data_IF_914847399055
#
_entry.id   IF_914847399055
#
_cell.length_a   1.000
_cell.length_b   1.000
_cell.length_c   1.000
_cell.angle_alpha   90.00
_cell.angle_beta   90.00
_cell.angle_gamma   90.00
#
_symmetry.space_group_name_H-M   'P 1'
#
loop_
_entity.id
_entity.type
_entity.pdbx_description
1 polymer ?
#
# COMPACT_ATOMS: atom_id res chain seq x y z
N UNK A 1 8.34 -21.57 0.84
CA UNK A 1 8.21 -20.43 1.79
C UNK A 1 7.77 -19.20 1.94
N UNK A 2 7.30 -18.52 0.89
CA UNK A 2 6.13 -17.72 0.61
C UNK A 2 4.73 -17.64 0.91
N UNK A 3 4.16 -19.00 1.09
CA UNK A 3 3.24 -19.40 1.50
C UNK A 3 2.73 -19.52 2.92
N UNK A 4 3.75 -20.31 3.69
CA UNK A 4 3.98 -20.13 5.12
C UNK A 4 4.12 -18.95 5.62
N UNK A 5 4.67 -17.99 5.19
CA UNK A 5 4.61 -16.34 5.60
C UNK A 5 3.13 -16.02 5.51
N UNK A 6 2.63 -16.23 4.16
CA UNK A 6 1.20 -15.32 4.02
C UNK A 6 0.29 -16.39 4.84
N UNK A 7 -0.10 -17.34 5.14
CA UNK A 7 -0.52 -17.76 6.30
C UNK A 7 -0.30 -17.34 7.41
N UNK A 8 0.76 -17.17 7.98
CA UNK A 8 1.17 -16.85 9.20
C UNK A 8 1.44 -15.53 9.48
N UNK A 9 0.98 -14.43 8.36
CA UNK A 9 0.56 -12.98 8.45
C UNK A 9 -1.02 -12.98 9.10
N UNK A 10 -1.86 -14.52 7.88
CA UNK A 10 -3.30 -13.99 8.14
C UNK A 10 -3.56 -14.62 9.68
N UNK A 11 -2.80 -15.34 10.52
CA UNK A 11 -3.03 -15.97 11.49
C UNK A 11 -2.91 -15.39 12.82
N UNK A 12 -1.46 -14.28 12.57
CA UNK A 12 -1.23 -13.22 13.27
C UNK A 12 -2.09 -11.89 13.28
N UNK A 13 -3.23 -11.75 12.44
CA UNK A 13 -4.73 -11.09 12.15
C UNK A 13 -3.75 -9.86 11.40
N UNK A 14 -3.30 -9.79 10.50
CA UNK A 14 -2.71 -9.31 9.16
C UNK A 14 -4.20 -9.60 8.09
N UNK A 15 -5.00 -8.99 8.09
CA UNK A 15 -5.86 -9.54 6.83
C UNK A 15 -5.95 -8.56 5.74
N UNK A 16 -5.69 -7.67 5.68
CA UNK A 16 -5.20 -7.00 4.31
C UNK A 16 -3.96 -7.82 3.65
N UNK A 17 -4.71 -8.14 2.25
CA UNK A 17 -3.14 -8.85 1.24
C UNK A 17 -3.55 -7.74 0.22
N UNK A 18 -2.29 -7.41 -0.22
CA UNK A 18 -1.52 -6.60 -1.35
C UNK A 18 -1.20 -7.34 -2.01
N UNK A 19 -1.41 -7.19 -3.19
CA UNK A 19 -0.69 -7.74 -4.57
C UNK A 19 -0.72 -6.46 -5.96
N UNK A 20 -0.79 -7.19 -6.98
CA UNK A 20 -0.85 -6.50 -8.48
C UNK A 20 -0.47 -7.70 -9.71
N UNK A 21 -1.47 -7.62 -10.81
CA UNK A 21 -1.34 -8.24 -11.73
C UNK A 21 0.17 -7.76 -12.77
N UNK A 22 0.75 -6.69 -11.97
CA UNK A 22 2.20 -7.08 -13.01
C UNK A 22 3.03 -7.77 -11.88
N UNK A 23 2.89 -8.42 -10.73
CA UNK A 23 4.14 -9.00 -9.65
C UNK A 23 4.05 -10.44 -10.59
N UNK A 24 4.61 -10.66 -11.39
CA UNK A 24 5.40 -12.06 -11.39
C UNK A 24 4.52 -12.48 -12.98
N UNK A 25 3.59 -11.23 -13.52
CA UNK A 25 2.66 -11.49 -14.51
C UNK A 25 1.90 -11.89 -13.72
N UNK A 26 1.35 -12.00 -12.70
CA UNK A 26 -0.02 -12.47 -12.26
C UNK A 26 0.26 -13.68 -11.23
N UNK A 27 1.71 -14.10 -11.32
CA UNK A 27 2.17 -14.96 -10.61
C UNK A 27 1.96 -14.88 -8.97
N UNK A 28 2.03 -13.80 -7.98
CA UNK A 28 1.52 -13.15 -7.10
C UNK A 28 0.52 -13.64 -6.77
N UNK A 29 -0.56 -13.41 -7.67
CA UNK A 29 -1.86 -13.42 -7.69
C UNK A 29 -2.63 -14.83 -7.34
N UNK A 30 -1.83 -15.56 -8.16
CA UNK A 30 -1.57 -17.21 -8.09
C UNK A 30 -1.24 -17.96 -6.63
N UNK A 31 -0.30 -17.34 -6.08
CA UNK A 31 0.63 -17.83 -5.25
C UNK A 31 -0.55 -17.46 -4.06
N UNK A 32 -1.03 -15.94 -3.87
CA UNK A 32 -1.94 -15.71 -3.10
C UNK A 32 -3.49 -16.97 -2.55
N UNK A 33 -4.18 -17.14 -3.97
CA UNK A 33 -4.79 -18.41 -3.92
C UNK A 33 -4.60 -19.55 -3.48
N UNK A 34 -3.09 -20.10 -3.92
CA UNK A 34 -2.43 -21.18 -3.52
C UNK A 34 -2.53 -21.79 -1.81
N UNK A 35 -2.25 -20.01 -1.75
CA UNK A 35 -1.98 -19.92 -0.12
C UNK A 35 -2.91 -20.33 1.08
N UNK A 36 -3.72 -19.31 0.77
CA UNK A 36 -5.15 -18.63 1.45
C UNK A 36 -6.56 -19.29 0.87
N UNK A 37 -6.49 -19.88 -0.28
CA UNK A 37 -7.40 -20.84 -0.55
C UNK A 37 -8.96 -19.98 -0.31
N UNK A 38 -9.67 -20.80 0.65
CA UNK A 38 -11.27 -20.63 1.07
C UNK A 38 -10.92 -19.82 2.50
N UNK A 39 -9.70 -18.75 3.18
CA UNK A 39 -9.35 -18.11 4.06
C UNK A 39 -9.78 -16.49 3.02
N UNK A 40 -9.85 -16.25 2.06
CA UNK A 40 -9.98 -15.46 0.73
C UNK A 40 -11.07 -14.62 1.22
N UNK A 41 -11.81 -15.31 1.58
CA UNK A 41 -13.34 -14.74 1.52
C UNK A 41 -13.36 -13.58 3.45
N UNK A 42 -12.56 -14.00 4.18
CA UNK A 42 -12.37 -13.21 5.10
C UNK A 42 -11.34 -12.46 5.67
N UNK A 43 -10.85 -12.07 4.38
CA UNK A 43 -9.79 -11.26 3.95
C UNK A 43 -9.36 -9.64 2.92
N UNK A 44 -9.18 -9.12 4.06
CA UNK A 44 -9.00 -7.44 2.58
C UNK A 44 -8.43 -7.99 1.39
N UNK A 45 -8.80 -8.41 0.16
CA UNK A 45 -8.17 -8.31 -0.99
C UNK A 45 -8.12 -7.22 -1.66
N UNK A 46 -6.33 -6.61 -2.15
CA UNK A 46 -6.25 -5.09 -2.78
C UNK A 46 -5.45 -5.99 -4.31
N UNK A 47 -5.71 -5.60 -4.99
CA UNK A 47 -5.19 -5.71 -6.63
C UNK A 47 -4.86 -4.53 -7.39
N UNK A 48 -4.16 -4.43 -8.59
CA UNK A 48 -3.99 -3.24 -9.25
C UNK A 48 -3.82 -3.73 -11.13
N UNK A 49 -4.23 -2.89 -11.06
CA UNK A 49 -4.57 -2.67 -12.58
C UNK A 49 -2.84 -2.28 -13.15
N UNK A 50 -2.39 -2.49 -14.25
CA UNK A 50 -1.84 -1.88 -15.33
C UNK A 50 -1.86 -0.47 -16.08
N UNK A 51 -1.70 0.67 -16.04
CA UNK A 51 -2.10 1.82 -16.79
C UNK A 51 -2.70 1.56 -17.65
N UNK A 52 -1.90 0.82 -19.07
CA UNK A 52 -2.18 0.47 -20.41
C UNK A 52 -3.65 -0.50 -19.89
N UNK A 53 -4.17 -1.05 -18.56
CA UNK A 53 -5.19 -1.32 -18.63
C UNK A 53 -6.44 -0.39 -18.51
N UNK A 54 -6.33 0.72 -18.06
CA UNK A 54 -7.03 0.95 -17.48
C UNK A 54 -8.04 1.74 -18.39
N UNK A 55 -8.44 1.54 -19.65
CA UNK A 55 -9.94 1.98 -20.03
C UNK A 55 -10.99 1.31 -20.00
N UNK A 56 -11.97 1.54 -20.38
CA UNK A 56 -13.34 1.07 -19.91
C UNK A 56 -13.12 -0.09 -20.49
N UNK A 57 -12.53 -0.92 -21.71
CA UNK A 57 -12.92 -1.92 -22.45
C UNK A 57 -11.55 -2.73 -21.83
N UNK A 58 -10.75 -2.10 -21.12
CA UNK A 58 -9.39 -3.19 -20.77
C UNK A 58 -9.55 -3.54 -19.43
N UNK A 59 -9.71 -2.63 -18.41
CA UNK A 59 -9.89 -2.88 -17.18
C UNK A 59 -10.88 -3.78 -16.79
N UNK A 60 -12.24 -4.26 -17.52
CA UNK A 60 -13.37 -4.87 -16.71
C UNK A 60 -11.83 -6.82 -16.95
N UNK A 61 -11.27 -6.39 -18.09
CA UNK A 61 -10.73 -8.21 -18.72
C UNK A 61 -9.43 -8.37 -17.77
N UNK A 62 -9.06 -7.50 -17.41
CA UNK A 62 -7.87 -7.50 -15.93
C UNK A 62 -8.41 -7.58 -14.93
N UNK A 63 -9.24 -6.92 -14.74
CA UNK A 63 -9.75 -7.30 -12.94
C UNK A 63 -10.70 -9.12 -13.00
N UNK A 64 -11.06 -9.45 -14.52
CA UNK A 64 -11.71 -10.65 -14.11
C UNK A 64 -10.35 -11.76 -14.13
N UNK A 65 -9.29 -11.70 -15.24
CA UNK A 65 -8.50 -11.82 -14.59
C UNK A 65 -7.91 -12.17 -13.63
N UNK A 66 -7.15 -11.00 -12.40
CA UNK A 66 -7.03 -10.78 -11.71
C UNK A 66 -8.06 -11.82 -10.98
N UNK A 67 -9.26 -11.62 -10.63
CA UNK A 67 -10.28 -12.75 -10.22
C UNK A 67 -10.31 -14.17 -10.42
N UNK A 68 -9.94 -14.71 -11.63
CA UNK A 68 -9.78 -16.00 -11.88
C UNK A 68 -8.29 -16.60 -10.91
N UNK A 69 -7.10 -15.50 -10.82
CA UNK A 69 -5.38 -16.19 -10.33
C UNK A 69 -6.39 -15.94 -9.02
N UNK A 70 -6.81 -15.10 -8.22
CA UNK A 70 -7.28 -15.29 -7.09
C UNK A 70 -8.04 -15.88 -6.45
N UNK A 71 -8.75 -16.95 -7.02
CA UNK A 71 -9.90 -17.73 -7.24
C UNK A 71 -10.99 -16.83 -6.22
N UNK A 72 -10.98 -15.94 -6.95
CA UNK A 72 -12.51 -15.10 -5.94
C UNK A 72 -13.10 -14.47 -7.02
N UNK A 73 -14.84 -14.51 -6.51
CA UNK A 73 -15.09 -13.74 -7.39
C UNK A 73 -15.48 -11.91 -7.17
N UNK A 74 -14.52 -11.41 -5.90
CA UNK A 74 -14.59 -10.16 -5.98
C UNK A 74 -12.96 -9.76 -5.33
N UNK A 75 -13.09 -8.26 -5.36
CA UNK A 75 -11.92 -7.83 -4.70
C UNK A 75 -12.51 -6.99 -3.83
N UNK A 76 -11.77 -6.52 -2.53
CA UNK A 76 -12.51 -5.75 -1.85
C UNK A 76 -11.88 -4.23 -2.19
N UNK A 77 -10.42 -4.36 -2.86
CA UNK A 77 -10.05 -2.79 -3.10
C UNK A 77 -8.95 -3.08 -4.57
N UNK A 78 -9.24 -2.65 -5.77
CA UNK A 78 -9.23 -2.10 -6.34
C UNK A 78 -8.33 -1.18 -6.93
N UNK A 79 -7.10 -0.98 -7.34
CA UNK A 79 -6.15 0.40 -7.66
C UNK A 79 -5.88 0.44 -9.09
N UNK A 80 -5.70 1.72 -10.04
CA UNK A 80 -4.91 2.44 -10.97
C UNK A 80 -3.64 2.07 -10.11
N UNK A 81 -2.19 1.26 -11.19
CA UNK A 81 -1.07 0.69 -10.30
C UNK A 81 -0.74 1.65 -9.76
N UNK A 82 0.02 2.89 -11.44
CA UNK A 82 -0.26 4.71 -11.77
C UNK A 82 -0.70 5.23 -12.98
N UNK A 83 -0.77 6.69 -12.58
CA UNK A 83 -0.89 7.08 -13.59
C UNK A 83 -0.21 6.67 -15.00
N UNK A 84 -1.80 6.63 -16.48
CA UNK A 84 -0.80 6.57 -17.42
C UNK A 84 -1.82 7.59 -18.60
N UNK A 85 -1.55 6.98 -20.20
CA UNK A 85 -2.40 8.15 -21.15
C UNK A 85 -3.62 7.54 -21.31
N UNK A 86 -4.27 6.88 -20.60
CA UNK A 86 -5.75 6.95 -20.88
C UNK A 86 -6.25 7.75 -19.57
N UNK A 87 -7.51 8.66 -20.17
CA UNK A 87 -7.75 9.76 -19.60
C UNK A 87 -8.34 9.16 -17.82
N UNK A 88 -8.49 9.87 -17.05
CA UNK A 88 -8.95 9.46 -16.14
C UNK A 88 -10.72 9.48 -15.45
N UNK A 89 -11.36 10.04 -16.61
CA UNK A 89 -13.00 10.07 -16.61
C UNK A 89 -12.65 8.58 -17.24
N UNK A 90 -12.09 8.14 -18.45
CA UNK A 90 -12.39 6.16 -18.48
C UNK A 90 -12.05 5.71 -17.71
N UNK A 91 -10.93 5.24 -16.96
CA UNK A 91 -10.51 4.84 -15.50
C UNK A 91 -11.89 4.86 -14.02
N UNK A 92 -11.95 6.13 -13.88
CA UNK A 92 -13.30 5.94 -13.02
C UNK A 92 -14.29 5.52 -13.64
N UNK A 93 -15.24 5.43 -14.67
CA UNK A 93 -15.86 4.81 -15.16
C UNK A 93 -16.16 3.44 -15.20
N UNK A 94 -14.61 3.35 -15.52
CA UNK A 94 -14.49 1.58 -15.57
C UNK A 94 -14.57 0.92 -14.10
N UNK A 95 -14.15 1.45 -13.15
CA UNK A 95 -14.23 1.26 -11.78
C UNK A 95 -15.36 1.43 -11.27
N UNK A 96 -16.28 2.24 -11.12
CA UNK A 96 -17.74 2.24 -10.84
C UNK A 96 -18.45 1.27 -11.42
N UNK A 97 -18.40 0.89 -13.04
CA UNK A 97 -19.03 0.00 -13.60
C UNK A 97 -18.73 -1.89 -12.83
N UNK A 98 -17.21 -1.64 -12.55
CA UNK A 98 -16.82 -2.88 -11.79
C UNK A 98 -17.73 -3.00 -10.55
N UNK A 99 -17.92 -1.54 -9.71
CA UNK A 99 -18.10 -2.12 -8.34
C UNK A 99 -19.54 -2.37 -8.64
N UNK A 100 -20.38 -1.49 -8.90
CA UNK A 100 -21.77 -1.81 -9.56
C UNK A 100 -22.51 -2.79 -9.74
N UNK A 101 -21.20 -4.14 -10.93
CA UNK A 101 -21.14 -5.35 -10.90
C UNK A 101 -21.50 -6.27 -9.89
N UNK A 102 -20.43 -5.45 -8.83
CA UNK A 102 -20.13 -6.69 -7.52
C UNK A 102 -18.45 -7.02 -7.42
N UNK A 103 -17.91 -7.37 -8.63
CA UNK A 103 -16.85 -7.40 -8.76
C UNK A 103 -15.07 -6.71 -8.07
N UNK A 104 -15.57 -5.42 -7.24
CA UNK A 104 -15.35 -5.15 -6.20
C UNK A 104 -15.61 -4.04 -5.42
N UNK A 105 -15.60 -3.98 -4.38
CA UNK A 105 -15.88 -3.41 -3.44
C UNK A 105 -15.50 -1.73 -3.45
N UNK A 106 -14.96 -1.61 -3.34
CA UNK A 106 -14.05 -0.46 -3.45
C UNK A 106 -12.44 -0.27 -4.59
N UNK A 107 -12.78 1.12 -4.91
CA UNK A 107 -11.36 1.27 -5.58
C UNK A 107 -10.78 2.50 -5.49
N UNK A 108 -9.39 2.61 -5.81
CA UNK A 108 -8.34 3.78 -5.66
C UNK A 108 -7.57 3.97 -6.37
N UNK A 109 -6.23 4.53 -6.46
CA UNK A 109 -5.31 4.93 -7.69
C UNK A 109 -4.38 4.51 -6.16
N UNK A 110 -2.94 4.20 -6.77
CA UNK A 110 -1.41 4.66 -6.95
C UNK A 110 -0.50 5.09 -7.16
N UNK A 111 0.81 5.64 -6.85
CA UNK A 111 1.48 7.03 -7.36
C UNK A 111 0.53 7.94 -8.39
N UNK A 112 -0.23 8.44 -7.87
CA UNK A 112 -0.69 9.89 -8.07
C UNK A 112 -0.27 10.74 -7.06
N UNK A 113 0.31 11.97 -7.95
CA UNK A 113 0.23 12.94 -6.73
C UNK A 113 -0.38 14.03 -6.41
N UNK A 114 -0.36 15.03 -6.00
CA UNK A 114 -1.45 16.22 -5.41
C UNK A 114 -2.19 16.78 -6.90
N UNK A 115 -1.69 17.28 -7.48
CA UNK A 115 -2.19 17.92 -8.97
C UNK A 115 -2.88 16.80 -9.99
N UNK A 116 -2.65 15.18 -9.89
CA UNK A 116 -3.35 14.28 -10.69
C UNK A 116 -4.59 13.70 -9.35
N UNK A 117 -4.84 13.85 -8.15
CA UNK A 117 -5.60 13.44 -7.43
C UNK A 117 -6.88 14.80 -7.44
N UNK A 118 -6.45 16.39 -7.75
CA UNK A 118 -7.15 16.94 -8.16
C UNK A 118 -7.83 16.86 -9.74
N UNK A 119 -7.00 16.83 -10.30
CA UNK A 119 -7.92 15.98 -11.41
C UNK A 119 -8.94 14.78 -11.38
N UNK A 120 -8.43 13.81 -10.79
CA UNK A 120 -9.34 12.98 -10.53
C UNK A 120 -10.34 13.49 -9.79
N UNK A 121 -10.46 14.23 -8.71
CA UNK A 121 -11.71 14.47 -8.33
C UNK A 121 -12.45 15.36 -9.47
N UNK A 122 -12.10 16.43 -9.79
CA UNK A 122 -12.38 17.30 -11.12
C UNK A 122 -12.91 16.10 -12.83
N UNK A 123 -12.64 14.99 -12.39
CA UNK A 123 -13.00 14.14 -13.90
C UNK A 123 -14.37 13.07 -12.80
N UNK A 124 -14.87 13.46 -11.48
CA UNK A 124 -15.75 12.75 -11.17
C UNK A 124 -15.66 11.68 -10.20
N UNK A 125 -13.91 11.31 -9.73
CA UNK A 125 -13.38 10.23 -8.99
C UNK A 125 -13.83 10.16 -7.49
N UNK A 126 -14.61 10.65 -7.07
CA UNK A 126 -15.15 10.95 -5.21
C UNK A 126 -15.05 9.45 -4.68
N UNK A 127 -16.15 8.79 -5.71
CA UNK A 127 -15.77 7.36 -5.25
C UNK A 127 -14.64 6.56 -4.93
N UNK A 128 -13.09 7.07 -5.06
CA UNK A 128 -11.82 7.00 -4.92
C UNK A 128 -11.43 6.73 -3.39
N UNK A 129 -11.28 5.79 -2.94
CA UNK A 129 -11.20 5.50 -0.84
C UNK A 129 -9.74 5.50 -0.66
N UNK A 130 -8.72 5.79 -1.43
CA UNK A 130 -7.36 5.96 -1.48
C UNK A 130 -6.05 6.06 -2.07
N UNK A 131 -4.95 6.10 -1.58
CA UNK A 131 -3.84 6.70 -2.77
C UNK A 131 -2.77 5.56 -2.12
N UNK A 132 -2.11 4.78 -2.89
CA UNK A 132 -1.07 3.86 -2.29
C UNK A 132 0.15 4.18 -3.37
N UNK A 133 0.85 4.64 -2.32
CA UNK A 133 2.26 5.84 -2.61
C UNK A 133 3.61 5.04 -1.51
N UNK A 134 4.66 5.48 -2.23
CA UNK A 134 6.20 5.22 -1.61
C UNK A 134 5.87 6.13 -0.65
N UNK A 135 6.08 5.64 0.75
CA UNK A 135 6.14 6.22 1.78
C UNK A 135 6.85 5.84 3.07
N UNK A 136 7.99 6.20 3.57
CA UNK A 136 9.07 5.81 4.74
C UNK A 136 10.10 6.92 5.37
N UNK A 137 10.44 6.86 6.14
CA UNK A 137 11.24 7.41 7.02
C UNK A 137 12.47 8.10 5.92
N UNK A 138 12.75 8.31 4.83
CA UNK A 138 14.06 8.19 3.79
C UNK A 138 13.13 8.85 2.57
N UNK A 139 11.75 8.39 2.23
CA UNK A 139 10.63 8.85 1.21
C UNK A 139 9.74 9.61 1.48
N UNK A 140 9.67 10.87 2.32
CA UNK A 140 8.64 11.98 2.91
C UNK A 140 8.33 12.71 2.06
N UNK A 141 8.85 13.05 0.82
CA UNK A 141 7.91 13.92 0.01
C UNK A 141 6.55 14.23 -0.17
N UNK A 142 5.65 12.76 0.18
CA UNK A 142 4.25 12.95 0.46
C UNK A 142 3.44 13.94 1.67
N UNK A 143 4.28 13.90 2.48
CA UNK A 143 3.83 15.00 4.17
C UNK A 143 3.87 16.38 3.37
N UNK A 144 4.62 16.80 2.00
CA UNK A 144 4.49 18.36 2.03
C UNK A 144 2.83 18.77 1.51
N UNK A 145 2.61 17.79 0.54
CA UNK A 145 1.20 18.18 -0.06
C UNK A 145 -0.07 17.16 0.20
N UNK A 146 0.75 15.85 -0.26
CA UNK A 146 -0.18 14.79 -0.91
C UNK A 146 -0.96 14.40 0.37
N UNK A 147 -0.40 13.97 1.60
CA UNK A 147 -0.55 13.27 2.90
C UNK A 147 -1.64 14.22 3.56
N UNK A 148 -1.26 16.09 3.61
CA UNK A 148 -2.29 16.88 4.39
C UNK A 148 -3.69 16.74 3.27
N UNK A 149 -3.75 17.01 1.93
CA UNK A 149 -4.53 16.47 1.12
C UNK A 149 -5.58 15.59 1.07
N UNK A 150 -5.02 14.25 1.21
CA UNK A 150 -5.83 12.96 1.54
C UNK A 150 -6.68 13.00 2.88
N UNK A 151 -5.95 13.47 3.95
CA UNK A 151 -6.36 14.12 5.47
C UNK A 151 -7.44 14.92 4.87
N UNK A 152 -7.47 15.86 3.96
CA UNK A 152 -8.78 17.12 4.12
C UNK A 152 -10.00 16.07 3.24
N UNK A 153 -9.53 15.35 2.62
CA UNK A 153 -10.45 14.47 1.90
C UNK A 153 -11.17 13.31 2.60
N UNK A 154 -10.58 12.63 3.65
CA UNK A 154 -11.03 11.91 4.63
C UNK A 154 -10.45 10.28 4.04
N UNK A 155 -9.00 10.45 3.12
CA UNK A 155 -9.09 9.09 2.39
C UNK A 155 -7.74 8.85 3.30
N UNK A 156 -7.48 6.99 3.56
CA UNK A 156 -6.74 6.90 4.28
C UNK A 156 -5.65 6.56 3.19
N UNK A 157 -4.48 5.99 3.50
CA UNK A 157 -2.95 6.47 2.85
C UNK A 157 -2.61 4.35 2.83
N UNK A 158 -2.37 4.27 1.68
CA UNK A 158 -1.32 2.73 1.75
C UNK A 158 -0.13 3.03 1.65
N UNK A 159 0.87 3.17 2.20
CA UNK A 159 2.10 3.14 2.27
C UNK A 159 3.63 1.89 2.25
N UNK A 160 3.42 1.83 0.70
CA UNK A 160 4.22 1.00 -0.20
C UNK A 160 6.16 1.09 0.49
N UNK A 161 6.75 -0.14 0.29
CA UNK A 161 8.00 -0.31 0.87
C UNK A 161 8.47 0.64 2.16
N UNK A 162 7.58 0.36 3.60
CA UNK A 162 7.87 1.36 4.45
C UNK A 162 8.85 1.15 5.07
N UNK A 163 9.89 0.32 5.41
CA UNK A 163 11.06 -0.50 5.60
C UNK A 163 12.29 -0.20 4.55
N UNK A 164 11.90 0.75 3.48
CA UNK A 164 13.01 0.82 2.10
C UNK A 164 14.30 -0.15 1.86
N UNK A 165 13.02 -1.73 1.51
CA UNK A 165 13.63 -2.77 1.41
C UNK A 165 14.87 -3.01 2.09
N UNK A 166 14.59 -2.39 3.70
CA UNK A 166 15.58 -3.18 4.54
C UNK A 166 17.34 -2.51 4.55
N UNK A 167 17.29 -1.14 3.31
CA UNK A 167 18.20 -0.38 3.25
C UNK A 167 18.61 0.26 4.63
N UNK A 168 17.76 0.64 5.56
CA UNK A 168 17.78 1.23 6.69
C UNK A 168 18.30 0.65 7.85
N UNK A 169 18.59 -0.94 7.99
CA UNK A 169 18.86 -1.42 9.16
C UNK A 169 19.76 -1.73 9.88
N UNK A 170 20.88 -0.82 9.39
CA UNK A 170 22.53 -0.22 9.68
C UNK A 170 22.54 1.29 9.79
N UNK A 171 21.26 1.87 10.05
CA UNK A 171 21.42 3.21 10.06
C UNK A 171 21.57 3.95 11.96
N UNK A 172 22.36 4.40 12.38
CA UNK A 172 22.65 4.45 13.87
C UNK A 172 21.57 5.11 14.48
N UNK A 173 20.52 6.16 14.14
CA UNK A 173 19.94 6.64 15.00
C UNK A 173 18.82 5.41 15.03
N UNK A 174 18.60 4.36 14.00
CA UNK A 174 17.07 3.35 13.86
C UNK A 174 18.06 2.18 15.26
N UNK A 175 19.32 2.17 14.98
CA UNK A 175 20.41 1.27 15.86
C UNK A 175 19.80 1.46 17.18
N UNK A 176 19.98 2.83 17.43
CA UNK A 176 20.28 3.26 18.40
C UNK A 176 18.75 3.13 19.59
N UNK A 177 17.99 3.49 18.60
CA UNK A 177 16.20 3.10 19.23
C UNK A 177 16.02 1.70 19.43
N UNK A 178 16.12 1.49 17.97
CA UNK A 178 15.97 -0.27 17.97
C UNK A 178 16.57 -0.74 19.21
N UNK A 179 17.39 -0.48 20.20
CA UNK A 179 18.59 -1.42 21.41
C UNK A 179 17.73 -0.70 22.29
N UNK A 180 16.89 0.47 22.72
CA UNK A 180 16.32 1.64 23.37
C UNK A 180 14.96 0.55 24.11
N UNK A 181 14.47 0.23 22.83
CA UNK A 181 12.76 -0.21 22.65
C UNK A 181 12.57 -1.87 22.67
N UNK A 182 13.56 -2.37 22.97
CA UNK A 182 14.07 -3.88 22.38
C UNK A 182 13.32 -4.34 21.34
N UNK A 183 13.64 -4.01 19.83
CA UNK A 183 13.13 -3.88 18.72
C UNK A 183 14.39 -3.98 17.84
N UNK A 184 13.63 -4.27 16.15
CA UNK A 184 15.07 -4.67 14.76
C UNK A 184 14.95 -2.97 14.72
N UNK A 185 15.58 -2.05 13.73
CA UNK A 185 15.42 -1.38 13.21
C UNK A 185 14.55 -1.40 12.56
N UNK A 186 14.03 -1.98 11.35
CA UNK A 186 13.17 -2.88 10.60
C UNK A 186 11.86 -2.08 11.42
N UNK A 187 11.21 -2.69 12.43
CA UNK A 187 10.39 -2.43 13.30
C UNK A 187 10.26 -1.48 13.86
N UNK A 188 11.55 -0.49 14.57
CA UNK A 188 11.17 1.20 14.47
C UNK A 188 10.69 1.92 13.64
N UNK A 189 11.46 1.58 12.34
CA UNK A 189 10.90 2.06 10.59
C UNK A 189 9.06 2.11 10.37
N UNK A 190 9.16 0.75 10.80
CA UNK A 190 7.95 0.43 10.26
C UNK A 190 6.27 0.82 11.65
N UNK A 191 7.17 0.79 12.94
CA UNK A 191 6.62 1.78 13.77
C UNK A 191 6.27 3.37 13.63
N UNK A 192 7.29 3.94 12.70
CA UNK A 192 7.59 5.45 12.41
C UNK A 192 6.70 5.60 11.40
N UNK A 193 6.29 4.59 10.16
CA UNK A 193 5.31 4.80 9.31
C UNK A 193 3.87 4.70 9.77
N UNK A 194 3.60 3.94 10.78
CA UNK A 194 1.65 3.77 11.57
C UNK A 194 2.03 4.89 13.03
N UNK A 195 2.61 5.81 12.70
CA UNK A 195 2.23 6.61 13.73
C UNK A 195 1.33 7.62 14.27
N UNK A 196 1.06 7.68 12.29
CA UNK A 196 -0.32 8.29 12.18
C UNK A 196 -1.96 7.74 11.93
N UNK A 197 -2.82 7.88 12.32
CA UNK A 197 -3.90 7.93 12.10
C UNK A 197 -4.14 7.59 10.63
N UNK A 198 -4.51 6.59 10.34
CA UNK A 198 -5.40 6.44 8.10
C UNK A 198 -3.78 5.56 7.63
N UNK A 199 -2.82 5.84 8.02
CA UNK A 199 -1.64 5.18 7.20
C UNK A 199 -1.92 3.57 7.49
N UNK A 200 -1.77 3.37 6.57
CA UNK A 200 -1.64 1.53 5.85
C UNK A 200 -0.76 1.29 5.50
N UNK A 201 0.67 0.21 6.51
CA UNK A 201 1.59 0.32 5.96
C UNK A 201 1.50 -1.35 5.19
N UNK A 202 1.81 -1.94 4.12
CA UNK A 202 2.62 -3.02 3.36
C UNK A 202 3.93 -3.67 3.17
N UNK A 203 4.36 -3.99 4.43
CA UNK A 203 5.56 -4.61 4.40
C UNK A 203 5.92 -5.81 3.67
N UNK A 204 6.26 -6.08 2.54
CA UNK A 204 6.82 -7.74 2.25
C UNK A 204 7.77 -8.06 3.31
N UNK A 205 7.14 -9.54 3.31
CA UNK A 205 7.92 -10.47 4.12
C UNK A 205 8.03 -11.81 2.99
N UNK A 206 9.12 -12.40 3.27
CA UNK A 206 8.94 -14.00 2.59
C UNK A 206 9.89 -15.18 3.90
N UNK A 207 9.70 -14.54 5.17
CA UNK A 207 9.81 -15.89 6.07
C UNK A 207 9.20 -15.39 7.46
N UNK A 208 8.70 -16.09 8.41
CA UNK A 208 7.71 -16.35 9.53
C UNK A 208 8.28 -15.33 10.12
N UNK A 209 9.21 -15.51 10.30
CA UNK A 209 10.20 -14.45 11.17
C UNK A 209 10.05 -12.93 11.48
N UNK A 210 10.21 -12.56 9.77
CA UNK A 210 9.90 -11.01 9.66
C UNK A 210 8.12 -11.16 9.06
N UNK A 211 7.67 -11.90 8.72
CA UNK A 211 6.08 -11.70 9.36
C UNK A 211 5.73 -11.35 11.00
N UNK A 212 6.04 -12.06 11.81
CA UNK A 212 5.85 -11.51 13.34
C UNK A 212 6.66 -10.82 13.60
N UNK A 213 8.12 -10.19 13.16
CA UNK A 213 8.78 -8.32 13.40
C UNK A 213 7.53 -7.56 12.64
N UNK A 214 7.28 -7.41 11.68
CA UNK A 214 6.26 -6.69 10.97
C UNK A 214 5.13 -6.43 11.60
N UNK A 215 4.57 -7.68 12.28
CA UNK A 215 3.10 -7.81 13.05
C UNK A 215 3.12 -6.97 14.31
N UNK A 216 4.45 -7.59 15.20
CA UNK A 216 4.93 -6.62 16.23
C UNK A 216 5.39 -5.65 16.23
N UNK A 217 6.15 -4.70 15.18
CA UNK A 217 5.90 -3.46 14.97
C UNK A 217 4.57 -2.25 15.36
N UNK A 218 3.52 -2.55 14.78
CA UNK A 218 2.97 -1.92 15.31
C UNK A 218 2.03 -2.00 16.70
N UNK A 219 2.70 -2.58 17.62
CA UNK A 219 2.36 -2.80 19.23
C UNK A 219 3.92 -1.78 19.37
N UNK A 220 4.31 -0.96 18.79
CA UNK A 220 5.60 -0.52 19.39
C UNK A 220 5.21 1.47 19.28
N UNK A 221 5.23 2.01 20.59
CA UNK A 221 4.84 3.23 20.94
C UNK A 221 6.31 3.55 20.51
N UNK A 222 6.54 4.84 20.35
CA UNK A 222 8.17 5.75 19.78
C UNK A 222 7.82 6.88 20.42
N UNK A 223 8.41 7.36 21.94
CA UNK A 223 8.45 8.30 22.63
C UNK A 223 8.46 9.68 21.58
N UNK A 224 7.95 10.87 21.86
CA UNK A 224 8.30 12.28 21.20
C UNK A 224 10.29 12.64 20.92
N UNK A 225 10.82 12.43 21.90
CA UNK A 225 12.36 12.33 21.75
C UNK A 225 12.95 10.99 20.40
N UNK A 226 12.24 9.98 20.54
CA UNK A 226 12.68 9.01 19.20
C UNK A 226 12.17 9.60 17.94
N UNK A 227 11.17 9.96 18.15
CA UNK A 227 10.09 11.09 16.87
C UNK A 227 11.26 11.74 16.43
N UNK A 228 11.60 12.73 17.23
CA UNK A 228 12.60 14.03 16.99
C UNK A 228 13.68 13.30 16.64
N UNK A 229 14.42 12.82 17.16
CA UNK A 229 15.68 11.49 16.85
C UNK A 229 15.85 11.18 15.26
N UNK A 230 14.34 10.72 14.79
CA UNK A 230 14.27 10.64 13.64
C UNK A 230 13.72 11.37 12.80
N UNK A 231 13.20 12.88 12.80
CA UNK A 231 13.28 13.86 12.42
C UNK A 231 14.49 14.26 11.95
N UNK A 232 14.93 14.34 12.92
CA UNK A 232 16.62 15.11 12.63
C UNK A 232 17.38 14.35 12.01
N UNK A 233 17.44 12.97 11.78
CA UNK A 233 18.46 12.07 11.30
C UNK A 233 17.85 11.77 9.54
N UNK A 234 16.53 11.90 9.30
CA UNK A 234 15.94 11.60 8.22
C UNK A 234 14.62 12.88 7.99
N UNK A 235 15.32 13.91 7.63
CA UNK A 235 14.61 15.28 7.33
C UNK A 235 13.32 15.55 6.65
N UNK A 236 12.80 15.82 6.47
CA UNK A 236 10.95 16.00 5.15
C UNK A 236 12.00 16.86 4.53
N UNK A 237 11.78 17.04 3.04
CA UNK A 237 12.34 17.94 2.61
C UNK A 237 11.54 19.37 2.29
N UNK A 238 11.95 20.27 2.04
CA UNK A 238 11.27 21.76 2.24
C UNK A 238 10.43 22.46 1.12
N UNK A 239 11.17 21.54 -0.14
CA UNK A 239 9.95 22.23 -1.20
C UNK A 239 10.02 20.62 -2.14
N UNK A 240 8.78 20.97 -2.92
CA UNK A 240 7.92 20.32 -3.64
C UNK A 240 8.85 19.18 -4.68
N UNK A 241 8.47 18.25 -4.79
CA UNK A 241 9.16 16.99 -5.52
C UNK A 241 8.46 15.92 -6.16
N UNK A 242 8.94 16.17 -7.39
CA UNK A 242 8.02 15.02 -8.05
C UNK A 242 7.92 13.71 -7.06
N UNK A 243 6.43 13.09 -7.19
CA UNK A 243 6.31 11.77 -5.91
C UNK A 243 6.94 10.84 -6.56
N UNK A 244 8.01 10.01 -5.87
CA UNK A 244 9.00 9.43 -5.79
C UNK A 244 8.20 7.82 -6.43
N UNK A 245 8.68 6.58 -7.38
CA UNK A 245 8.00 5.34 -7.47
C UNK A 245 9.62 4.68 -7.16
N UNK A 246 9.24 3.22 -7.56
CA UNK A 246 10.48 1.83 -7.13
C UNK A 246 9.94 0.97 -7.71
#
# INVERSE_FOLDING_TARGET
>A
MPIAALIAGVELGMTLVDTAEMYGDGAAEALICEALGDRCGRLFLVSKAYPQNASRARLSRACEASLRRLGTDRLDLYLLHWRGSVPLVETIEAMEALKSAGKIRYWGVSNLDTDDMDELVAAGGDGCVTDQVLYNLVRRGPELELLPWLVAHEMPVMAYSPVEQGRLSSHPSLVKIAAKVGATPAQVALSWTLRHDGLIAIPKASSIAHVRENRAAADIVLSDADLATLDAAFPRPRDRRPLEML
#
